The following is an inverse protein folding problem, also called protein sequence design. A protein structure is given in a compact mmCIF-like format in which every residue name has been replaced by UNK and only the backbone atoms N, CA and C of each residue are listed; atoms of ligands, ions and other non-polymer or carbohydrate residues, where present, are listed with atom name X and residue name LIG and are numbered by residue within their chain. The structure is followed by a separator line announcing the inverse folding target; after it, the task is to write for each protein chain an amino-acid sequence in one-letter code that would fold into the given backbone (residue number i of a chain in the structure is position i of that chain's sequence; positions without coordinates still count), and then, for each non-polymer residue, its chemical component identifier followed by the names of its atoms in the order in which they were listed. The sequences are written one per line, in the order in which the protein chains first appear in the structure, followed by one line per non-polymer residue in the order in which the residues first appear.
data_IF_054535427824
#
_entry.id   IF_054535427824
#
_cell.length_a   1.000
_cell.length_b   1.000
_cell.length_c   1.000
_cell.angle_alpha   90.00
_cell.angle_beta   90.00
_cell.angle_gamma   90.00
#
_symmetry.space_group_name_H-M   'P 1'
#
loop_
_entity.id
_entity.type
_entity.pdbx_description
1 polymer ?
#
# COMPACT_ATOMS: atom_id res chain seq x y z
N UNK A 1 -13.15 -63.58 -6.72
CA UNK A 1 -13.25 -63.14 -4.70
C UNK A 1 -13.28 -61.65 -5.29
N UNK A 2 -14.66 -60.90 -5.71
CA UNK A 2 -14.69 -59.59 -6.38
C UNK A 2 -15.04 -58.71 -4.46
N UNK A 3 -13.97 -58.14 -4.05
CA UNK A 3 -14.09 -57.01 -3.10
C UNK A 3 -14.73 -56.10 -3.33
N UNK A 4 -16.28 -55.88 -2.81
CA UNK A 4 -17.15 -54.50 -2.78
C UNK A 4 -16.41 -53.67 -1.90
N UNK A 5 -15.36 -52.87 -2.54
CA UNK A 5 -15.00 -51.50 -1.73
C UNK A 5 -16.53 -50.70 -0.98
N UNK A 6 -16.37 -50.78 -0.07
CA UNK A 6 -17.74 -49.45 0.64
C UNK A 6 -17.37 -48.27 0.16
N UNK A 7 -18.35 -47.83 -0.37
CA UNK A 7 -18.13 -46.81 -0.71
C UNK A 7 -18.65 -45.29 0.48
N UNK A 8 -17.36 -44.82 1.33
CA UNK A 8 -17.18 -44.14 2.04
C UNK A 8 -17.00 -42.59 1.63
N UNK A 9 -18.63 -42.10 1.38
CA UNK A 9 -18.54 -40.59 0.59
C UNK A 9 -19.02 -40.05 1.84
N UNK A 10 -19.07 -38.18 1.50
CA UNK A 10 -19.13 -37.41 2.37
C UNK A 10 -21.14 -37.47 2.20
N UNK A 11 -21.35 -37.14 3.27
CA UNK A 11 -22.80 -37.10 3.60
C UNK A 11 -23.54 -35.25 3.00
N UNK A 12 -24.52 -35.27 2.08
CA UNK A 12 -25.18 -34.28 1.84
C UNK A 12 -25.16 -33.77 2.86
N UNK A 13 -25.72 -33.70 4.83
CA UNK A 13 -25.81 -32.75 5.56
C UNK A 13 -24.65 -32.23 5.83
N UNK A 14 -23.66 -33.11 6.19
CA UNK A 14 -22.18 -32.83 6.20
C UNK A 14 -21.35 -31.51 5.88
N UNK A 15 -21.69 -31.69 4.40
CA UNK A 15 -21.67 -30.27 3.55
C UNK A 15 -22.44 -29.45 3.73
N UNK A 16 -23.59 -29.62 3.86
CA UNK A 16 -24.25 -28.55 4.33
C UNK A 16 -23.73 -27.34 5.32
N UNK A 17 -23.56 -28.31 6.95
CA UNK A 17 -23.43 -27.75 7.73
C UNK A 17 -22.16 -26.80 7.41
N UNK A 18 -21.33 -27.73 6.63
CA UNK A 18 -20.01 -27.02 6.73
C UNK A 18 -20.04 -25.61 6.04
N UNK A 19 -20.79 -25.75 4.95
CA UNK A 19 -20.97 -24.40 3.75
C UNK A 19 -21.39 -23.46 5.16
N UNK A 20 -22.43 -23.39 6.01
CA UNK A 20 -22.96 -22.79 6.76
C UNK A 20 -22.52 -22.34 8.07
N UNK A 21 -21.17 -22.70 8.51
CA UNK A 21 -20.11 -22.88 8.92
C UNK A 21 -19.08 -21.67 8.08
N UNK A 22 -18.63 -21.96 7.48
CA UNK A 22 -17.78 -21.01 6.50
C UNK A 22 -17.99 -19.50 5.73
N UNK A 23 -19.44 -19.84 5.49
CA UNK A 23 -20.51 -18.59 5.22
C UNK A 23 -20.40 -17.41 6.34
N UNK A 24 -20.88 -17.76 7.62
CA UNK A 24 -20.71 -17.28 8.70
C UNK A 24 -19.17 -16.47 8.76
N UNK A 25 -17.97 -17.27 8.95
CA UNK A 25 -16.45 -17.14 9.28
C UNK A 25 -16.57 -16.16 8.04
N UNK A 26 -16.94 -16.28 7.07
CA UNK A 26 -16.45 -15.46 5.66
C UNK A 26 -17.40 -13.97 5.72
N UNK A 27 -18.11 -14.14 6.03
CA UNK A 27 -18.92 -12.64 6.53
C UNK A 27 -18.63 -11.74 7.16
N UNK A 28 -17.69 -11.92 8.30
CA UNK A 28 -16.74 -10.98 8.83
C UNK A 28 -15.44 -10.71 8.41
N UNK A 29 -14.67 -11.74 8.18
CA UNK A 29 -13.61 -11.60 7.48
C UNK A 29 -13.47 -11.44 6.71
N UNK A 30 -14.41 -11.01 5.24
CA UNK A 30 -14.26 -10.02 3.99
C UNK A 30 -13.60 -8.48 4.59
N UNK A 31 -14.81 -8.11 4.91
CA UNK A 31 -14.60 -6.48 5.38
C UNK A 31 -13.94 -6.09 5.97
N UNK A 32 -12.89 -7.02 6.98
CA UNK A 32 -11.78 -7.07 7.82
C UNK A 32 -10.76 -7.16 7.41
N UNK A 33 -10.53 -7.99 6.71
CA UNK A 33 -9.20 -8.52 5.51
C UNK A 33 -9.10 -7.48 4.38
N UNK A 34 -10.17 -6.90 3.98
CA UNK A 34 -10.03 -5.71 2.56
C UNK A 34 -9.66 -4.66 3.42
N UNK A 35 -10.09 -4.01 4.50
CA UNK A 35 -9.33 -2.60 5.66
C UNK A 35 -7.86 -3.18 5.76
N UNK A 36 -7.39 -3.97 6.26
CA UNK A 36 -6.23 -4.53 6.29
C UNK A 36 -4.81 -4.63 5.30
N UNK A 37 -5.54 -4.76 3.65
CA UNK A 37 -5.02 -4.65 2.59
C UNK A 37 -5.22 -3.15 2.32
N UNK A 38 -5.76 -2.46 2.32
CA UNK A 38 -6.27 -1.32 2.06
C UNK A 38 -4.98 -0.09 3.12
N UNK A 39 -5.12 -0.99 4.65
CA UNK A 39 -3.90 -0.49 5.57
C UNK A 39 -2.51 -0.45 4.96
N UNK A 40 -2.00 -1.71 4.65
CA UNK A 40 -1.20 -2.14 3.99
C UNK A 40 -0.54 -1.68 2.76
N UNK A 41 -1.45 -1.22 1.92
CA UNK A 41 -1.47 -0.76 0.71
C UNK A 41 -1.10 1.04 1.14
N UNK A 42 -1.53 1.35 1.82
CA UNK A 42 -1.53 2.82 2.63
C UNK A 42 0.01 2.71 3.00
N UNK A 43 0.43 2.21 3.60
CA UNK A 43 1.39 1.96 4.45
C UNK A 43 3.02 1.97 3.68
N UNK A 44 2.74 0.91 2.26
CA UNK A 44 3.50 0.44 1.51
C UNK A 44 4.08 2.05 0.67
N UNK A 45 3.16 2.74 0.20
CA UNK A 45 3.47 3.88 -0.58
C UNK A 45 3.85 4.99 0.72
N UNK A 46 3.50 5.43 1.83
CA UNK A 46 3.82 5.61 2.69
C UNK A 46 5.41 5.47 2.37
N UNK A 47 5.82 4.51 2.95
CA UNK A 47 7.71 4.00 2.91
C UNK A 47 7.80 4.42 1.77
N UNK A 48 7.42 4.38 0.63
CA UNK A 48 7.83 4.77 -1.26
C UNK A 48 8.18 6.12 -1.04
N UNK A 49 7.05 7.02 -0.62
CA UNK A 49 7.14 8.76 -0.63
C UNK A 49 8.27 8.85 0.27
N UNK A 50 8.45 8.45 1.83
CA UNK A 50 9.78 8.97 2.69
C UNK A 50 10.86 8.42 2.06
N UNK A 51 10.90 7.10 1.32
CA UNK A 51 12.44 6.73 0.49
C UNK A 51 12.68 8.23 -0.27
N UNK A 52 11.45 8.28 -1.15
CA UNK A 52 11.55 9.29 -2.73
C UNK A 52 11.73 10.99 -1.82
N UNK A 53 11.08 11.34 -0.50
CA UNK A 53 11.46 12.44 0.18
C UNK A 53 12.71 12.99 0.69
N UNK A 54 12.84 11.53 1.18
CA UNK A 54 14.42 11.72 1.62
C UNK A 54 15.73 11.87 0.72
N UNK A 55 15.81 11.41 -0.03
CA UNK A 55 16.46 11.30 -1.69
C UNK A 55 16.17 12.91 -2.12
N UNK A 56 14.99 13.75 -2.28
CA UNK A 56 14.50 14.47 -2.32
C UNK A 56 15.47 15.72 -1.55
N UNK A 57 14.89 15.26 -0.11
CA UNK A 57 15.71 16.66 0.65
C UNK A 57 16.93 16.68 0.79
N UNK A 58 17.70 15.07 0.69
CA UNK A 58 19.63 15.53 0.35
C UNK A 58 20.21 16.12 -0.95
N UNK A 59 19.16 16.01 -2.03
CA UNK A 59 19.97 16.45 -3.38
C UNK A 59 19.46 17.94 -2.94
N UNK A 60 18.52 18.57 -3.02
CA UNK A 60 18.28 19.93 -2.54
C UNK A 60 18.86 20.61 -2.17
N UNK A 61 19.20 20.05 -0.50
CA UNK A 61 20.30 20.33 0.06
C UNK A 61 22.00 19.97 0.02
N UNK A 62 21.86 19.78 -0.92
CA UNK A 62 23.80 19.57 -1.72
C UNK A 62 24.00 20.93 -2.15
N UNK A 63 24.70 21.29 -2.41
CA UNK A 63 25.55 22.60 -2.75
C UNK A 63 25.93 22.93 -4.01
N UNK A 64 25.62 21.25 -4.69
CA UNK A 64 26.06 21.26 -6.62
C UNK A 64 24.86 21.34 -7.21
N UNK A 65 24.45 22.28 -8.14
CA UNK A 65 23.52 23.05 -8.26
C UNK A 65 23.46 21.49 -10.25
N UNK A 66 24.38 21.02 -10.25
CA UNK A 66 24.04 19.83 -10.89
C UNK A 66 23.72 18.46 -10.62
N UNK A 67 23.33 18.27 -9.66
CA UNK A 67 22.65 17.41 -8.90
C UNK A 67 21.05 16.96 -8.98
N UNK A 68 20.05 17.06 -9.78
CA UNK A 68 18.72 17.20 -9.51
C UNK A 68 17.99 16.04 -8.80
N UNK A 69 16.84 15.98 -7.84
CA UNK A 69 16.12 15.24 -7.89
C UNK A 69 15.90 14.55 -9.45
N UNK A 70 15.27 13.49 -9.59
CA UNK A 70 14.53 12.55 -10.64
C UNK A 70 13.08 11.82 -9.89
N UNK A 71 12.90 11.94 -11.42
CA UNK A 71 11.29 11.21 -11.40
C UNK A 71 11.33 10.40 -10.26
N UNK A 72 9.92 10.42 -9.51
CA UNK A 72 9.53 8.97 -8.38
C UNK A 72 9.36 7.79 -9.18
N UNK A 73 10.09 6.13 -8.72
CA UNK A 73 9.72 4.70 -9.62
C UNK A 73 8.06 4.76 -8.69
N UNK A 74 7.53 4.44 -9.66
CA UNK A 74 5.83 3.93 -8.61
C UNK A 74 5.52 2.33 -8.60
N UNK A 75 5.39 2.03 -7.57
CA UNK A 75 5.22 0.63 -6.96
C UNK A 75 4.42 0.26 -6.42
N UNK A 76 4.26 1.27 -5.49
CA UNK A 76 2.89 0.93 -3.86
C UNK A 76 2.44 2.18 -3.97
N UNK A 77 2.39 3.04 -4.66
CA UNK A 77 2.26 4.60 -4.88
C UNK A 77 1.18 4.22 -6.48
N UNK A 78 0.06 5.09 -6.53
CA UNK A 78 -0.37 5.54 -7.98
C UNK A 78 0.13 6.63 -8.33
N UNK A 79 0.88 7.71 -7.31
CA UNK A 79 1.50 8.88 -8.04
C UNK A 79 2.04 9.57 -6.84
N UNK A 80 3.23 10.06 -7.04
CA UNK A 80 4.02 11.02 -6.12
C UNK A 80 4.53 11.96 -6.91
N UNK A 81 4.22 13.13 -6.11
CA UNK A 81 4.61 14.12 -6.64
C UNK A 81 5.77 14.40 -7.60
N UNK A 82 6.33 14.70 -8.73
CA UNK A 82 7.41 14.53 -8.95
C UNK A 82 8.10 15.95 -8.70
N UNK A 83 9.34 15.94 -7.93
CA UNK A 83 10.28 16.54 -7.96
C UNK A 83 11.71 17.21 -8.38
N UNK A 84 11.25 16.68 -9.55
CA UNK A 84 12.15 16.49 -10.87
C UNK A 84 12.51 18.34 -10.89
N UNK A 85 13.92 18.92 -10.92
CA UNK A 85 13.81 19.99 -10.83
C UNK A 85 13.85 21.23 -9.45
N UNK A 86 13.37 20.27 -8.69
CA UNK A 86 13.62 21.39 -7.53
C UNK A 86 14.42 21.90 -6.60
N UNK A 87 14.32 23.08 -6.40
CA UNK A 87 15.63 23.27 -5.51
C UNK A 87 15.05 24.18 -4.26
N UNK A 88 15.42 24.18 -3.13
CA UNK A 88 15.50 25.01 -1.36
C UNK A 88 14.58 26.18 -1.69
N UNK A 89 13.65 26.44 -3.18
CA UNK A 89 12.62 27.51 -2.87
C UNK A 89 11.67 26.83 -3.34
N UNK A 90 11.77 26.02 -4.19
CA UNK A 90 10.61 25.46 -5.20
C UNK A 90 10.19 24.23 -4.71
N UNK A 91 8.80 23.91 -3.86
CA UNK A 91 7.67 23.44 -3.55
C UNK A 91 8.47 22.78 -2.61
N UNK A 92 8.19 22.59 -1.53
CA UNK A 92 9.01 22.02 -0.39
C UNK A 92 7.69 20.74 0.21
N UNK A 93 6.92 20.31 -0.50
CA UNK A 93 5.94 19.32 -0.36
C UNK A 93 5.38 18.11 -1.11
N UNK A 94 5.64 17.11 -1.01
CA UNK A 94 5.53 15.94 -1.58
C UNK A 94 4.26 15.44 -1.47
N UNK A 95 3.40 15.35 -2.30
CA UNK A 95 2.05 14.51 -1.86
C UNK A 95 2.31 13.37 -2.84
N UNK A 96 1.76 12.21 -2.05
CA UNK A 96 1.81 10.84 -3.08
C UNK A 96 0.36 10.12 -2.17
N UNK A 97 -0.45 9.63 -3.13
CA UNK A 97 -1.50 8.81 -3.34
C UNK A 97 -1.18 6.89 -3.64
N UNK A 98 -1.11 6.81 -2.57
CA UNK A 98 -1.87 5.19 -2.74
C UNK A 98 -2.43 4.15 -3.83
N UNK A 99 -2.35 3.22 -4.08
CA UNK A 99 -3.16 2.29 -5.21
C UNK A 99 -4.99 2.46 -4.83
N UNK A 100 -5.77 2.06 -5.94
CA UNK A 100 -7.17 2.34 -5.61
C UNK A 100 -7.65 2.19 -4.23
N UNK A 101 -7.16 0.72 -4.01
CA UNK A 101 -7.97 0.31 -3.33
C UNK A 101 -7.78 0.86 -1.46
N UNK A 102 -6.77 1.71 -1.68
CA UNK A 102 -6.70 2.30 -0.21
C UNK A 102 -7.09 3.77 0.50
N UNK A 103 -7.03 4.76 -1.42
CA UNK A 103 -7.40 6.01 -1.54
C UNK A 103 -6.41 6.94 -0.51
N UNK A 104 -5.29 6.86 0.21
CA UNK A 104 -4.79 7.17 1.28
C UNK A 104 -4.41 8.39 0.30
N UNK A 105 -3.71 9.66 0.92
CA UNK A 105 -3.49 10.26 0.85
C UNK A 105 -1.66 10.48 1.73
N UNK A 106 -0.69 10.70 1.13
CA UNK A 106 0.49 11.05 1.85
C UNK A 106 1.19 12.38 1.54
N UNK A 107 1.72 13.03 2.62
CA UNK A 107 1.98 14.73 2.61
C UNK A 107 3.13 14.13 3.43
N UNK A 108 4.71 14.73 2.77
CA UNK A 108 5.77 14.83 3.40
C UNK A 108 6.18 15.94 2.64
N UNK A 109 6.33 16.56 4.38
CA UNK A 109 7.00 17.92 3.89
C UNK A 109 9.00 17.85 4.18
N UNK A 110 9.10 18.74 3.14
CA UNK A 110 10.94 18.63 2.75
C UNK A 110 11.13 19.80 3.76
N UNK A 111 10.54 20.79 4.35
CA UNK A 111 10.80 22.26 4.62
C UNK A 111 11.62 22.00 5.95
N UNK A 112 11.09 21.01 6.44
CA UNK A 112 11.10 20.56 8.00
C UNK A 112 12.01 19.50 7.84
N UNK A 113 12.75 18.74 7.10
CA UNK A 113 13.24 17.45 7.31
C UNK A 113 12.72 17.29 6.03
N UNK A 114 12.18 15.57 6.66
CA UNK A 114 11.27 14.73 5.85
C UNK A 114 9.84 14.14 6.38
N UNK A 115 9.16 14.54 7.71
CA UNK A 115 8.26 13.96 8.07
C UNK A 115 7.10 13.60 7.04
N UNK A 116 7.03 12.94 6.89
CA UNK A 116 5.41 12.21 6.07
C UNK A 116 4.45 11.86 7.18
N UNK A 117 3.30 12.06 7.06
CA UNK A 117 2.24 11.86 7.40
C UNK A 117 1.17 11.04 6.72
N UNK A 118 0.66 10.23 6.63
CA UNK A 118 -0.87 9.66 6.37
C UNK A 118 -2.26 10.70 6.10
N UNK A 119 -2.78 11.11 5.83
CA UNK A 119 -3.94 11.83 5.29
C UNK A 119 -5.03 10.92 5.12
N UNK A 120 -5.59 10.38 6.37
CA UNK A 120 -6.63 9.50 6.00
C UNK A 120 -8.11 10.08 5.86
#
# INVERSE_FOLDING_TARGET
MSTSKIQTGFTLIEVMIVVGIIGILAAIAIPTYQSFISKSQANACLLEARAYSTQVFVLINDQDDDTLPVAPVLNACQSITDATGWTLETQQVVEARAKPSSNARIQCDISVGTPCRLLL
#
